data_IF_560551431995
#
_entry.id   IF_560551431995
#
_cell.length_a   1.000
_cell.length_b   1.000
_cell.length_c   1.000
_cell.angle_alpha   90.00
_cell.angle_beta   90.00
_cell.angle_gamma   90.00
#
_symmetry.space_group_name_H-M   'P 1'
#
loop_
_entity.id
_entity.type
_entity.pdbx_description
1 polymer ?
#
# COMPACT_ATOMS: atom_id res chain seq x y z
N UNK A 1 -8.69 -20.50 -9.18
CA UNK A 1 -8.43 -19.62 -8.17
C UNK A 1 -7.80 -18.69 -9.06
N UNK A 2 -8.56 -17.05 -9.14
CA UNK A 2 -8.50 -15.95 -10.11
C UNK A 2 -7.41 -15.17 -9.49
N UNK A 3 -6.44 -15.07 -10.77
CA UNK A 3 -4.96 -14.19 -10.73
C UNK A 3 -5.90 -13.11 -11.02
N UNK A 4 -6.23 -12.01 -11.14
CA UNK A 4 -6.34 -10.53 -11.96
C UNK A 4 -5.53 -10.16 -12.16
N UNK A 5 -5.16 -9.60 -13.30
CA UNK A 5 -4.28 -8.42 -13.86
C UNK A 5 -4.66 -7.58 -14.07
N UNK A 6 -4.12 -5.98 -14.01
CA UNK A 6 -4.77 -5.30 -14.81
C UNK A 6 -3.53 -4.77 -15.29
N UNK A 7 -3.39 -3.97 -16.77
CA UNK A 7 -2.39 -3.22 -17.26
C UNK A 7 -3.02 -2.27 -18.08
N UNK A 8 -2.26 -1.49 -18.14
CA UNK A 8 -2.31 0.07 -18.89
C UNK A 8 -3.79 0.78 -18.76
N UNK A 9 -3.84 0.48 -18.18
CA UNK A 9 -5.12 1.35 -17.55
C UNK A 9 -4.77 3.03 -17.38
N UNK A 10 -5.58 3.98 -17.43
CA UNK A 10 -5.21 5.24 -17.10
C UNK A 10 -6.60 5.87 -16.29
N UNK A 11 -6.15 6.45 -15.33
CA UNK A 11 -7.70 7.13 -14.38
C UNK A 11 -8.48 6.64 -14.78
N UNK A 12 -8.84 5.10 -13.78
CA UNK A 12 -9.70 4.26 -13.70
C UNK A 12 -9.63 4.13 -12.29
N UNK A 13 -11.53 3.80 -12.19
CA UNK A 13 -11.83 3.13 -10.67
C UNK A 13 -12.27 1.64 -10.57
N UNK A 14 -11.39 0.58 -10.03
CA UNK A 14 -11.55 -0.50 -9.90
C UNK A 14 -12.41 -0.95 -8.60
N UNK A 15 -13.59 -1.60 -8.61
CA UNK A 15 -14.15 -2.12 -7.37
C UNK A 15 -14.36 -3.82 -7.83
N UNK A 16 -13.48 -4.50 -7.00
CA UNK A 16 -13.70 -5.95 -6.92
C UNK A 16 -14.07 -6.34 -5.65
N UNK A 17 -15.27 -6.58 -5.71
CA UNK A 17 -16.23 -7.08 -4.89
C UNK A 17 -16.27 -8.82 -4.75
N UNK A 18 -16.31 -8.98 -3.58
CA UNK A 18 -16.31 -10.28 -3.26
C UNK A 18 -14.66 -10.60 -2.91
N UNK A 19 -14.31 -11.92 -1.95
CA UNK A 19 -12.91 -12.22 -1.93
C UNK A 19 -12.45 -12.67 -3.22
N UNK A 20 -10.95 -12.34 -3.39
CA UNK A 20 -10.32 -12.41 -4.42
C UNK A 20 -9.32 -13.27 -3.66
N UNK A 21 -8.09 -14.41 -4.31
CA UNK A 21 -7.13 -14.52 -4.68
C UNK A 21 -5.98 -13.06 -4.14
N UNK A 22 -5.54 -13.36 -5.17
CA UNK A 22 -4.45 -11.99 -5.18
C UNK A 22 -4.84 -11.08 -6.65
N UNK A 23 -4.01 -9.70 -6.49
CA UNK A 23 -4.36 -8.95 -8.06
C UNK A 23 -3.28 -8.60 -8.09
N UNK A 24 -2.82 -8.34 -9.46
CA UNK A 24 -1.65 -7.42 -10.02
C UNK A 24 -1.65 -6.40 -10.65
N UNK A 25 -1.45 -4.87 -10.31
CA UNK A 25 -1.37 -3.92 -11.84
C UNK A 25 -0.44 -3.48 -11.73
N UNK A 26 -0.27 -3.73 -13.04
CA UNK A 26 1.53 -3.34 -13.88
C UNK A 26 1.05 -2.33 -14.73
N UNK A 27 1.90 -1.35 -14.89
CA UNK A 27 2.34 0.16 -15.32
C UNK A 27 1.00 0.51 -15.87
N UNK A 28 0.02 0.80 -14.53
CA UNK A 28 -0.95 1.56 -14.64
C UNK A 28 -1.14 2.97 -14.03
N UNK A 29 -1.52 4.00 -14.62
CA UNK A 29 -1.57 5.66 -14.24
C UNK A 29 -2.82 6.17 -13.37
N UNK A 30 -2.90 6.81 -12.08
CA UNK A 30 -3.66 7.13 -11.79
C UNK A 30 -4.88 6.18 -11.32
N UNK A 31 -4.70 4.34 -11.46
CA UNK A 31 -5.80 4.07 -10.85
C UNK A 31 -6.10 4.18 -9.47
N UNK A 32 -7.46 4.07 -8.90
CA UNK A 32 -7.77 3.63 -8.04
C UNK A 32 -8.37 2.22 -7.49
N UNK A 33 -7.95 1.05 -6.44
CA UNK A 33 -8.91 0.32 -6.38
C UNK A 33 -9.41 0.11 -5.44
N UNK A 34 -10.93 -0.65 -5.26
CA UNK A 34 -11.12 -0.43 -3.57
C UNK A 34 -11.10 -2.24 -4.06
N UNK A 35 -11.09 -2.86 -2.83
CA UNK A 35 -11.25 -4.50 -3.02
C UNK A 35 -11.69 -5.03 -1.53
N UNK A 36 -12.42 -5.71 -1.46
CA UNK A 36 -13.47 -6.35 -0.44
C UNK A 36 -12.29 -7.07 0.55
N UNK A 37 -12.00 -8.42 -0.07
CA UNK A 37 -10.62 -9.64 0.78
C UNK A 37 -10.40 -9.62 -0.25
N UNK A 38 -8.49 -9.89 0.56
CA UNK A 38 -7.21 -11.33 -0.63
C UNK A 38 -7.65 -11.81 0.42
N UNK A 39 -7.07 -13.42 0.24
CA UNK A 39 -6.22 -14.70 0.75
C UNK A 39 -4.81 -14.12 0.45
N UNK A 40 -4.03 -13.55 -0.59
CA UNK A 40 -2.74 -13.08 0.07
C UNK A 40 -2.29 -11.91 -0.41
N UNK A 41 -2.09 -11.51 -2.04
CA UNK A 41 -1.54 -10.16 -2.01
C UNK A 41 -2.20 -9.04 -2.78
N UNK A 42 -1.96 -8.14 -2.74
CA UNK A 42 -2.10 -6.89 -3.26
C UNK A 42 -0.59 -6.37 -4.32
N UNK A 43 0.09 -6.58 -5.43
CA UNK A 43 0.99 -5.63 -6.42
C UNK A 43 0.76 -5.24 -7.26
N UNK A 44 1.65 -4.01 -6.68
CA UNK A 44 1.21 -3.11 -7.55
C UNK A 44 2.63 -2.60 -8.15
N UNK A 45 2.83 -2.37 -9.75
CA UNK A 45 4.26 -2.38 -10.26
C UNK A 45 4.27 -1.08 -10.96
N UNK A 46 5.16 -0.43 -11.04
CA UNK A 46 5.11 0.70 -12.09
C UNK A 46 3.89 1.76 -12.50
N UNK A 47 3.06 1.80 -11.03
CA UNK A 47 1.88 2.72 -11.25
C UNK A 47 1.73 3.52 -10.62
N UNK A 48 2.07 4.71 -11.20
CA UNK A 48 2.18 6.03 -10.52
C UNK A 48 0.76 6.61 -9.78
N UNK A 49 0.51 7.35 -8.89
CA UNK A 49 -0.79 7.96 -8.69
C UNK A 49 -1.98 7.05 -8.49
N UNK A 50 -1.21 5.92 -7.61
CA UNK A 50 -2.56 5.06 -7.15
C UNK A 50 -2.93 4.88 -5.75
N UNK A 51 -4.24 4.36 -5.89
CA UNK A 51 -4.91 4.52 -4.91
C UNK A 51 -5.48 3.13 -4.53
N UNK A 52 -5.49 2.57 -3.22
CA UNK A 52 -6.01 0.91 -2.16
C UNK A 52 -6.82 1.19 -1.68
N UNK A 53 -8.06 1.00 -1.46
CA UNK A 53 -9.32 0.67 -0.27
C UNK A 53 -9.14 -0.58 -0.03
N UNK A 54 -8.94 -0.94 1.16
CA UNK A 54 -9.41 -2.42 1.72
C UNK A 54 -10.20 -2.44 2.64
N UNK A 55 -11.45 -2.79 2.07
CA UNK A 55 -12.99 -2.71 3.09
C UNK A 55 -12.66 -3.93 3.96
N UNK A 56 -12.23 -5.00 3.37
CA UNK A 56 -11.74 -6.94 4.28
C UNK A 56 -10.63 -6.57 5.21
N UNK A 57 -9.79 -7.67 4.70
CA UNK A 57 -8.47 -8.21 4.91
C UNK A 57 -7.94 -8.83 3.52
N UNK A 58 -6.77 -8.42 3.70
CA UNK A 58 -5.53 -8.28 2.85
C UNK A 58 -4.14 -8.85 3.53
N UNK A 59 -3.54 -10.01 3.52
CA UNK A 59 -2.50 -10.06 4.07
C UNK A 59 -1.45 -8.82 4.08
N UNK A 60 -1.05 -8.90 2.49
CA UNK A 60 0.30 -8.31 1.96
C UNK A 60 -0.45 -7.11 0.83
N UNK A 61 0.50 -6.28 0.94
CA UNK A 61 0.54 -5.21 -0.21
C UNK A 61 1.93 -4.92 -0.98
N UNK A 62 2.23 -5.27 -1.64
CA UNK A 62 3.41 -4.82 -2.36
C UNK A 62 3.73 -3.75 -3.37
N UNK A 63 4.57 -3.08 -3.49
CA UNK A 63 4.96 -1.60 -4.10
C UNK A 63 5.99 -1.74 -4.59
N UNK A 64 6.23 -1.43 -5.94
CA UNK A 64 7.24 -1.92 -6.67
C UNK A 64 7.10 -0.44 -7.62
N UNK A 65 8.62 0.64 -7.64
CA UNK A 65 8.46 1.57 -8.51
C UNK A 65 6.67 2.45 -8.85
N UNK A 66 6.42 2.81 -7.15
CA UNK A 66 5.50 3.43 -7.49
C UNK A 66 5.80 4.43 -7.24
N UNK A 67 5.29 5.47 -7.78
CA UNK A 67 5.34 7.07 -7.49
C UNK A 67 4.14 7.91 -7.05
N UNK A 68 3.78 8.44 -5.83
CA UNK A 68 2.72 8.50 -5.21
C UNK A 68 1.57 7.07 -4.84
N UNK A 69 1.43 7.01 -3.55
CA UNK A 69 0.86 5.54 -3.43
C UNK A 69 -0.55 5.97 -2.13
N UNK A 70 -1.42 5.65 -1.83
CA UNK A 70 -1.96 5.61 -0.77
C UNK A 70 -2.97 4.70 -0.54
N UNK A 71 -2.95 4.28 0.43
CA UNK A 71 -3.46 2.48 0.92
C UNK A 71 -4.15 2.76 1.42
N UNK A 72 -5.68 3.03 1.72
CA UNK A 72 -6.60 3.59 2.60
C UNK A 72 -7.25 1.64 3.68
N UNK A 73 -7.02 1.74 4.90
CA UNK A 73 -6.96 0.73 5.70
C UNK A 73 -8.37 0.64 6.14
N UNK A 74 -9.13 -0.71 6.21
CA UNK A 74 -10.32 -0.59 7.06
C UNK A 74 -9.71 -1.17 8.58
N UNK A 75 -10.97 -1.40 10.10
CA UNK A 75 -10.54 -2.37 11.28
C UNK A 75 -10.12 -3.55 11.09
N UNK A 76 -10.55 -4.12 9.60
CA UNK A 76 -10.28 -5.63 9.28
C UNK A 76 -8.55 -5.98 9.03
N UNK A 77 -8.38 -4.51 8.32
CA UNK A 77 -7.29 -4.63 7.43
C UNK A 77 -5.79 -4.31 8.33
N UNK A 78 -6.04 -3.87 9.38
CA UNK A 78 -4.97 -3.10 10.25
C UNK A 78 -3.46 -3.99 10.29
N UNK A 79 -3.86 -5.18 10.23
CA UNK A 79 -2.89 -6.69 9.94
C UNK A 79 -1.98 -6.61 8.65
N UNK A 80 -1.90 -5.41 7.94
CA UNK A 80 -1.68 -5.64 6.52
C UNK A 80 -0.15 -5.43 6.23
N UNK A 81 0.45 -6.28 5.92
CA UNK A 81 2.51 -6.20 5.75
C UNK A 81 2.40 -5.13 4.14
N UNK A 82 2.36 -4.24 4.54
CA UNK A 82 3.42 -3.22 3.54
C UNK A 82 4.71 -3.59 2.60
N UNK A 83 4.82 -3.71 1.91
CA UNK A 83 6.33 -4.16 1.55
C UNK A 83 6.57 -2.90 0.34
N UNK A 84 7.65 -2.03 0.27
CA UNK A 84 7.43 -1.13 -0.78
C UNK A 84 9.72 -1.43 -1.68
N UNK A 85 9.27 -0.94 -2.73
CA UNK A 85 10.67 -0.85 -3.33
C UNK A 85 10.90 0.26 -4.61
N UNK A 86 11.79 1.00 -4.36
CA UNK A 86 11.76 2.09 -4.97
C UNK A 86 10.79 3.20 -5.35
N UNK A 87 9.97 3.47 -4.40
CA UNK A 87 8.65 3.99 -4.37
C UNK A 87 8.79 5.01 -3.40
N UNK A 88 8.20 6.48 -4.23
CA UNK A 88 8.24 7.45 -3.18
C UNK A 88 6.92 8.47 -3.46
N UNK A 89 6.87 9.06 -2.14
CA UNK A 89 5.57 9.35 -1.39
C UNK A 89 4.65 8.53 -1.41
N UNK A 90 4.81 7.71 -0.55
CA UNK A 90 3.60 6.68 -0.26
C UNK A 90 3.23 6.63 0.90
N UNK A 91 1.76 6.64 1.49
CA UNK A 91 1.02 7.07 2.76
C UNK A 91 0.53 6.27 3.05
N UNK A 92 0.20 5.80 4.21
CA UNK A 92 -0.83 4.52 4.79
C UNK A 92 -1.99 5.12 5.80
N UNK A 93 -3.39 5.38 5.33
CA UNK A 93 -4.36 5.90 5.77
C UNK A 93 -4.95 4.89 7.44
N UNK A 94 -4.77 5.10 8.16
CA UNK A 94 -5.34 4.59 9.25
C UNK A 94 -7.10 4.70 9.73
N UNK A 95 -7.62 4.08 9.58
CA UNK A 95 -9.23 4.36 10.41
C UNK A 95 -9.60 4.55 11.22
N UNK A 96 -10.45 6.07 11.17
CA UNK A 96 -10.95 6.04 12.76
C UNK A 96 -10.88 5.43 14.16
N UNK A 97 -10.38 6.06 14.74
CA UNK A 97 -10.45 4.89 16.57
C UNK A 97 -11.68 4.64 16.37
N UNK A 98 -12.07 2.92 16.57
CA UNK A 98 -13.42 2.88 17.24
C UNK A 98 -13.69 3.04 18.69
N UNK A 99 -14.97 3.61 18.75
CA UNK A 99 -15.70 4.01 20.30
C UNK A 99 -15.23 5.45 20.33
N UNK A 100 -14.58 6.16 18.95
CA UNK A 100 -14.21 7.90 19.80
C UNK A 100 -14.98 8.28 18.42
N UNK A 101 -16.24 9.45 19.12
CA UNK A 101 -17.35 10.18 18.11
C UNK A 101 -16.02 10.80 17.52
N UNK A 102 -16.51 11.42 16.12
CA UNK A 102 -15.59 12.50 15.00
C UNK A 102 -14.55 12.07 15.34
N UNK A 103 -14.05 10.62 15.37
CA UNK A 103 -12.28 10.65 15.27
C UNK A 103 -12.18 10.39 13.81
N UNK A 104 -10.74 11.56 13.24
CA UNK A 104 -10.54 11.30 12.08
C UNK A 104 -9.82 10.32 11.84
N UNK A 105 -9.13 10.05 10.28
CA UNK A 105 -8.32 8.91 9.77
C UNK A 105 -6.81 9.57 9.83
N UNK A 106 -6.01 9.07 10.17
CA UNK A 106 -4.35 9.08 10.57
C UNK A 106 -4.14 8.76 9.29
N UNK A 107 -2.96 9.99 8.80
CA UNK A 107 -2.14 9.72 7.31
C UNK A 107 -0.73 9.25 8.00
N UNK A 108 -0.64 8.19 7.26
CA UNK A 108 1.15 7.69 8.02
C UNK A 108 2.07 7.53 6.71
N UNK A 109 2.63 8.71 6.67
CA UNK A 109 3.67 8.49 5.56
C UNK A 109 4.95 7.37 5.76
N UNK A 110 4.98 6.56 4.60
CA UNK A 110 6.14 5.33 4.74
C UNK A 110 7.45 5.50 4.51
N UNK A 111 8.14 5.47 5.50
CA UNK A 111 9.56 5.69 4.85
C UNK A 111 10.57 5.40 3.96
N UNK A 112 11.15 6.47 3.14
CA UNK A 112 11.58 6.12 1.82
C UNK A 112 13.23 6.55 1.62
N UNK A 113 13.50 6.40 2.93
CA UNK A 113 14.99 6.30 3.00
C UNK A 113 15.85 5.46 3.95
N UNK A 114 16.66 4.87 3.45
CA UNK A 114 17.60 4.42 4.10
C UNK A 114 18.50 4.59 4.55
N UNK A 115 19.47 4.90 5.54
CA UNK A 115 21.08 4.76 5.71
C UNK A 115 21.72 3.92 5.91
N UNK A 116 22.89 3.89 5.39
CA UNK A 116 23.64 2.57 5.36
C UNK A 116 25.16 3.25 5.84
N UNK A 117 25.63 2.28 7.02
CA UNK A 117 27.02 3.07 7.22
C UNK A 117 27.77 1.79 7.83
N UNK A 118 28.92 1.94 8.47
CA UNK A 118 29.93 0.74 8.15
C UNK A 118 30.48 1.49 10.23
N UNK A 119 29.60 0.07 10.78
CA UNK A 119 30.16 0.54 12.18
C UNK A 119 30.95 -0.77 12.89
N UNK A 120 32.29 -0.80 13.84
CA UNK A 120 32.84 -1.92 14.04
C UNK A 120 32.98 -3.03 12.81
N UNK A 121 33.57 -2.64 11.61
CA UNK A 121 33.34 -3.38 10.64
C UNK A 121 32.25 -4.02 9.67
N UNK A 122 30.81 -3.83 10.55
CA UNK A 122 29.47 -4.45 9.78
C UNK A 122 28.42 -3.30 9.14
N UNK A 123 28.46 -3.83 8.23
CA UNK A 123 27.21 -3.01 7.45
C UNK A 123 25.91 -3.19 8.51
N UNK A 124 25.42 -1.48 8.94
CA UNK A 124 24.61 -1.43 9.64
C UNK A 124 23.42 -0.47 8.22
N UNK A 125 22.35 -0.77 8.26
CA UNK A 125 21.16 -0.16 7.43
C UNK A 125 19.90 0.44 9.01
N UNK A 126 19.99 1.38 8.45
CA UNK A 126 18.29 1.99 9.13
C UNK A 126 17.62 2.79 8.42
N UNK A 127 16.50 2.40 8.72
CA UNK A 127 15.57 3.76 8.37
C UNK A 127 15.50 5.22 9.12
N UNK A 128 15.61 6.41 8.11
CA UNK A 128 15.89 8.00 8.00
C UNK A 128 14.15 8.07 8.36
N UNK A 129 14.02 8.59 9.49
CA UNK A 129 12.76 9.13 10.13
C UNK A 129 12.91 10.41 9.74
N UNK A 130 11.98 11.33 8.89
CA UNK A 130 12.04 12.82 9.31
C UNK A 130 10.69 12.88 9.94
N UNK A 131 10.87 13.62 10.93
CA UNK A 131 10.46 14.38 11.50
C UNK A 131 9.20 15.73 10.91
N UNK A 132 8.13 15.35 10.32
CA UNK A 132 7.39 16.01 9.23
C UNK A 132 6.52 16.74 10.09
#
# INVERSE_FOLDING_TARGET
MVYRTLRQALRTVIKVSNKANAISIDNCNGVSIIVDSLVSSLDVIKSPKFALQIDGVAPTVMLDQVDSGTIYLSQSSLGTEILTSKCTSVNIVLPPKEGIEDADAKECPVPEQIRSYVKDGVLVSEIVEHAG
#
